data_IF_657046858743
#
_entry.id   IF_657046858743
#
_cell.length_a   1.000
_cell.length_b   1.000
_cell.length_c   1.000
_cell.angle_alpha   90.00
_cell.angle_beta   90.00
_cell.angle_gamma   90.00
#
_symmetry.space_group_name_H-M   'P 1'
#
loop_
_entity.id
_entity.type
_entity.pdbx_description
1 polymer ?
#
# COMPACT_ATOMS: atom_id res chain seq x y z
N UNK A 1 -8.11 -38.37 0.39
CA UNK A 1 -9.24 -37.85 1.07
C UNK A 1 -8.92 -37.27 2.12
N UNK A 2 -8.80 -38.10 3.12
CA UNK A 2 -7.83 -37.99 4.58
C UNK A 2 -7.23 -37.03 4.90
N UNK A 3 -5.74 -37.24 3.75
CA UNK A 3 -4.67 -36.68 3.52
C UNK A 3 -4.88 -35.23 3.75
N UNK A 4 -5.88 -35.14 2.18
CA UNK A 4 -6.36 -33.67 1.93
C UNK A 4 -6.67 -32.70 2.80
N UNK A 5 -7.78 -33.68 3.56
CA UNK A 5 -8.43 -32.52 4.94
C UNK A 5 -7.22 -32.20 5.78
N UNK A 6 -6.53 -33.22 6.27
CA UNK A 6 -5.45 -32.57 7.25
C UNK A 6 -4.77 -31.72 6.49
N UNK A 7 -3.85 -31.57 5.59
CA UNK A 7 -2.76 -30.51 5.25
C UNK A 7 -3.91 -29.04 4.84
N UNK A 8 -5.20 -29.17 4.65
CA UNK A 8 -6.50 -27.98 4.87
C UNK A 8 -6.48 -27.66 6.10
N UNK A 9 -6.54 -28.69 7.35
CA UNK A 9 -6.27 -27.89 8.38
C UNK A 9 -5.06 -27.59 8.91
N UNK A 10 -4.27 -28.03 8.32
CA UNK A 10 -2.74 -27.62 8.66
C UNK A 10 -2.24 -26.35 7.94
N UNK A 11 -2.94 -25.76 6.94
CA UNK A 11 -2.62 -24.52 6.26
C UNK A 11 -3.74 -23.75 7.11
N UNK A 12 -4.84 -24.04 7.43
CA UNK A 12 -5.76 -22.97 8.16
C UNK A 12 -4.74 -22.62 9.67
N UNK A 13 -4.49 -23.35 10.49
CA UNK A 13 -3.39 -23.82 11.73
C UNK A 13 -2.18 -22.16 11.78
N UNK A 14 -2.05 -22.77 10.71
CA UNK A 14 -0.89 -21.95 10.34
C UNK A 14 -0.49 -20.25 9.89
N UNK A 15 -2.16 -20.51 8.80
CA UNK A 15 -2.44 -19.03 8.27
C UNK A 15 -2.98 -18.46 10.34
N UNK A 16 -3.80 -19.03 10.42
CA UNK A 16 -4.07 -17.73 11.93
C UNK A 16 -2.81 -17.64 12.69
N UNK A 17 -2.17 -18.73 13.04
CA UNK A 17 -0.98 -18.54 13.82
C UNK A 17 0.07 -17.44 13.20
N UNK A 18 0.11 -17.28 12.03
CA UNK A 18 0.67 -15.73 10.57
C UNK A 18 -0.23 -14.63 11.14
N UNK A 19 -1.34 -15.06 11.70
CA UNK A 19 -2.62 -13.37 11.71
C UNK A 19 -1.98 -13.39 13.23
N UNK A 20 -2.38 -14.20 14.48
CA UNK A 20 -1.85 -13.90 15.48
C UNK A 20 -0.18 -13.18 15.70
N UNK A 21 0.86 -13.76 15.31
CA UNK A 21 1.82 -13.36 15.16
C UNK A 21 2.17 -11.58 14.41
N UNK A 22 1.45 -11.68 13.58
CA UNK A 22 1.16 -10.03 12.91
C UNK A 22 0.73 -9.17 14.49
N UNK A 23 0.03 -9.56 15.14
CA UNK A 23 0.15 -8.53 16.16
C UNK A 23 1.25 -8.57 17.50
N UNK A 24 2.06 -9.63 17.43
CA UNK A 24 3.37 -9.98 18.01
C UNK A 24 4.24 -8.69 17.53
N UNK A 25 4.65 -8.53 16.71
CA UNK A 25 5.79 -8.12 16.11
C UNK A 25 6.16 -6.73 16.58
N UNK A 26 5.64 -6.03 16.93
CA UNK A 26 6.03 -4.97 18.19
C UNK A 26 6.58 -5.42 19.34
N UNK A 27 6.32 -6.99 19.72
CA UNK A 27 7.49 -7.69 21.03
C UNK A 27 8.25 -8.09 20.38
N UNK A 28 8.33 -8.81 19.36
CA UNK A 28 9.93 -9.14 18.60
C UNK A 28 10.89 -8.14 18.46
N UNK A 29 10.34 -6.98 18.02
CA UNK A 29 11.18 -5.93 17.23
C UNK A 29 11.77 -5.18 19.23
N UNK A 30 10.92 -5.34 20.01
CA UNK A 30 11.20 -4.93 21.36
C UNK A 30 12.31 -5.97 22.27
N UNK A 31 12.86 -7.31 21.88
CA UNK A 31 13.14 -8.49 22.30
C UNK A 31 14.56 -7.93 21.00
N UNK A 32 14.40 -7.60 19.46
CA UNK A 32 15.37 -7.75 18.88
C UNK A 32 16.49 -6.67 19.22
N UNK A 33 16.12 -5.59 20.28
CA UNK A 33 16.70 -4.65 20.74
C UNK A 33 17.02 -4.60 21.93
N UNK A 34 17.28 -5.83 22.63
CA UNK A 34 17.75 -6.47 23.60
C UNK A 34 19.20 -7.26 22.86
N UNK A 35 19.36 -7.37 22.09
CA UNK A 35 20.97 -8.45 21.54
C UNK A 35 21.36 -7.22 20.82
N UNK A 36 22.75 -7.28 20.91
CA UNK A 36 24.19 -6.56 20.58
C UNK A 36 23.52 -6.32 18.53
N UNK A 37 23.70 -5.19 18.39
CA UNK A 37 23.51 -4.49 17.06
C UNK A 37 24.31 -5.68 16.15
N UNK A 38 23.90 -6.08 15.40
CA UNK A 38 24.38 -7.10 14.20
C UNK A 38 24.94 -8.33 14.25
N UNK A 39 24.02 -9.12 15.48
CA UNK A 39 24.03 -10.36 16.23
C UNK A 39 22.82 -11.07 15.72
N UNK A 40 23.03 -12.41 15.42
CA UNK A 40 22.24 -13.45 14.70
C UNK A 40 20.64 -13.01 15.70
N UNK A 41 21.11 -13.05 16.95
CA UNK A 41 19.41 -13.03 17.63
C UNK A 41 18.90 -11.90 17.28
N UNK A 42 19.58 -10.81 17.09
CA UNK A 42 19.14 -9.12 16.90
C UNK A 42 18.28 -9.33 15.56
N UNK A 43 19.26 -10.12 14.10
CA UNK A 43 18.46 -10.32 13.02
C UNK A 43 17.31 -11.11 12.82
N UNK A 44 17.21 -12.05 13.84
CA UNK A 44 16.22 -13.22 13.86
C UNK A 44 15.07 -12.56 14.25
N UNK A 45 14.79 -11.46 15.53
CA UNK A 45 14.06 -11.29 15.89
C UNK A 45 13.89 -9.57 15.25
N UNK A 46 14.34 -9.46 14.62
CA UNK A 46 14.05 -7.86 13.96
C UNK A 46 13.65 -8.54 12.26
N UNK A 47 13.89 -9.81 12.09
CA UNK A 47 13.04 -10.55 10.84
C UNK A 47 11.24 -10.81 11.37
N UNK A 48 11.26 -11.48 12.43
CA UNK A 48 10.44 -11.97 13.21
C UNK A 48 9.13 -10.57 13.56
N UNK A 49 9.80 -9.70 13.79
CA UNK A 49 9.00 -8.56 13.67
C UNK A 49 8.85 -7.45 12.05
N UNK A 50 9.01 -7.85 11.40
CA UNK A 50 8.63 -7.79 10.31
C UNK A 50 7.12 -8.27 9.94
N UNK A 51 6.10 -7.39 9.29
CA UNK A 51 4.67 -7.63 9.42
C UNK A 51 4.52 -8.29 7.72
N UNK A 52 5.65 -7.78 6.74
CA UNK A 52 5.58 -7.81 5.31
C UNK A 52 6.09 -9.19 5.47
N UNK A 53 6.85 -9.65 6.08
CA UNK A 53 7.53 -10.83 6.10
C UNK A 53 6.93 -12.32 6.80
N UNK A 54 5.73 -12.10 7.74
CA UNK A 54 5.47 -12.86 8.62
C UNK A 54 4.68 -13.68 7.77
N UNK A 55 3.99 -13.84 6.90
CA UNK A 55 2.98 -14.21 5.77
C UNK A 55 3.89 -15.79 5.19
N UNK A 56 4.91 -14.64 4.67
CA UNK A 56 6.00 -15.81 4.18
C UNK A 56 7.20 -16.67 4.65
N UNK A 57 6.98 -16.48 6.06
CA UNK A 57 7.61 -17.00 6.97
C UNK A 57 6.69 -18.14 7.18
N UNK A 58 5.42 -17.88 7.45
CA UNK A 58 4.60 -19.29 7.46
C UNK A 58 4.28 -19.96 6.57
N UNK A 59 4.10 -19.79 5.54
CA UNK A 59 3.83 -20.28 4.31
C UNK A 59 5.28 -21.63 4.16
N UNK A 60 6.66 -20.78 4.33
CA UNK A 60 7.80 -21.29 4.59
C UNK A 60 7.98 -22.78 5.47
N UNK A 61 6.98 -22.66 6.57
CA UNK A 61 6.76 -23.38 7.61
C UNK A 61 5.96 -24.31 7.19
N UNK A 62 4.92 -23.92 6.35
CA UNK A 62 3.80 -24.56 6.06
C UNK A 62 4.55 -25.93 5.22
N UNK A 63 5.35 -25.25 3.49
CA UNK A 63 6.11 -25.86 2.86
C UNK A 63 6.83 -27.01 3.51
N UNK A 64 7.78 -26.69 4.35
CA UNK A 64 8.33 -27.74 5.26
C UNK A 64 7.61 -28.72 5.64
N UNK A 65 6.98 -28.62 6.50
CA UNK A 65 6.13 -29.24 7.35
C UNK A 65 5.04 -30.27 6.00
N UNK A 66 4.81 -29.63 5.17
CA UNK A 66 4.10 -30.76 4.20
C UNK A 66 4.98 -31.60 3.27
N UNK A 67 6.58 -31.26 3.15
CA UNK A 67 7.52 -32.15 2.60
C UNK A 67 7.77 -32.92 3.50
N UNK A 68 8.03 -32.73 4.99
CA UNK A 68 7.84 -33.66 5.86
C UNK A 68 6.88 -34.34 5.85
N UNK A 69 5.89 -34.58 6.18
CA UNK A 69 4.64 -35.23 6.02
C UNK A 69 4.19 -35.80 4.61
N UNK A 70 4.27 -35.67 3.62
CA UNK A 70 4.21 -36.56 2.70
C UNK A 70 5.26 -36.93 1.85
N UNK A 71 6.23 -35.74 1.13
CA UNK A 71 7.72 -36.14 0.57
C UNK A 71 7.56 -34.62 0.42
N UNK A 72 9.15 -34.35 -0.12
CA UNK A 72 9.26 -33.44 -0.76
C UNK A 72 8.93 -33.41 -2.41
N UNK A 73 9.20 -34.24 -2.86
CA UNK A 73 8.47 -34.38 -4.02
C UNK A 73 6.85 -33.60 -4.41
N UNK A 74 6.11 -34.30 -3.66
CA UNK A 74 4.65 -33.65 -3.44
C UNK A 74 4.32 -32.08 -3.22
N UNK A 75 5.84 -31.86 -2.35
CA UNK A 75 5.78 -30.56 -1.76
C UNK A 75 5.80 -29.62 -2.84
N UNK A 76 6.80 -29.72 -4.06
CA UNK A 76 7.26 -29.80 -5.14
C UNK A 76 6.46 -29.57 -6.52
N UNK A 77 5.83 -30.71 -5.97
CA UNK A 77 4.33 -30.52 -6.99
C UNK A 77 3.56 -29.23 -6.76
N UNK A 78 3.04 -29.58 -5.23
CA UNK A 78 1.97 -28.47 -4.93
C UNK A 78 2.36 -26.57 -4.95
N UNK A 79 4.23 -26.61 -5.05
CA UNK A 79 4.26 -25.15 -5.49
C UNK A 79 3.97 -25.19 -6.55
N UNK A 80 4.24 -26.31 -7.53
CA UNK A 80 4.17 -26.22 -9.63
C UNK A 80 3.04 -26.23 -9.71
N UNK A 81 2.08 -26.61 -8.81
CA UNK A 81 0.45 -26.39 -9.53
C UNK A 81 0.11 -25.04 -9.05
N UNK A 82 0.79 -24.12 -8.18
CA UNK A 82 0.33 -22.61 -8.04
C UNK A 82 0.30 -21.71 -8.77
N UNK A 83 -0.93 -21.14 -9.23
CA UNK A 83 -0.49 -20.04 -10.64
C UNK A 83 0.22 -18.74 -9.74
N UNK A 84 1.53 -18.51 -9.80
CA UNK A 84 2.02 -17.43 -9.11
C UNK A 84 2.02 -16.00 -9.93
N UNK A 85 1.14 -16.06 -11.40
CA UNK A 85 0.94 -14.74 -12.56
C UNK A 85 0.84 -13.38 -11.11
N UNK A 86 -0.37 -13.32 -10.68
CA UNK A 86 -0.80 -12.28 -9.96
C UNK A 86 0.33 -12.28 -8.64
N UNK A 87 1.09 -13.05 -7.81
CA UNK A 87 1.73 -12.36 -7.05
C UNK A 87 2.91 -11.98 -7.52
N UNK A 88 3.35 -12.36 -9.12
CA UNK A 88 4.43 -12.00 -9.52
C UNK A 88 4.30 -10.60 -10.60
N UNK A 89 2.77 -10.45 -10.89
CA UNK A 89 2.41 -8.59 -11.05
C UNK A 89 2.69 -7.63 -9.82
N UNK A 90 2.13 -7.92 -9.23
CA UNK A 90 2.15 -7.56 -8.00
C UNK A 90 3.58 -6.83 -7.61
N UNK A 91 4.27 -7.67 -7.31
CA UNK A 91 6.10 -7.87 -6.99
C UNK A 91 6.43 -6.58 -8.20
N UNK A 92 6.23 -7.02 -9.63
CA UNK A 92 6.93 -6.38 -10.58
C UNK A 92 6.33 -4.69 -10.38
N UNK A 93 5.29 -4.65 -10.42
CA UNK A 93 3.87 -3.18 -10.13
C UNK A 93 4.74 -2.67 -8.97
N UNK A 94 4.47 -3.45 -7.76
CA UNK A 94 4.42 -2.06 -6.72
C UNK A 94 6.76 -1.84 -7.04
N UNK A 95 7.42 -2.85 -7.42
CA UNK A 95 8.61 -2.27 -8.10
C UNK A 95 9.16 -1.30 -8.60
N UNK A 96 7.98 -1.01 -9.47
CA UNK A 96 8.34 0.00 -10.62
C UNK A 96 7.64 1.22 -10.04
N UNK A 97 6.41 1.08 -9.57
CA UNK A 97 5.87 2.10 -9.05
C UNK A 97 6.21 3.18 -7.51
N UNK A 98 7.03 1.70 -6.48
CA UNK A 98 7.90 2.36 -5.95
C UNK A 98 8.84 3.37 -6.20
N UNK A 99 9.44 3.62 -7.14
CA UNK A 99 10.43 4.28 -8.20
C UNK A 99 10.37 5.73 -8.24
N UNK A 100 11.27 6.62 -7.55
CA UNK A 100 11.23 7.89 -7.50
C UNK A 100 10.72 8.96 -8.91
N UNK A 101 11.22 8.49 -10.00
CA UNK A 101 10.25 9.18 -10.89
C UNK A 101 8.46 9.10 -10.87
N UNK A 102 8.10 7.56 -10.68
CA UNK A 102 6.88 7.84 -10.48
C UNK A 102 6.02 8.45 -9.16
N UNK A 103 6.76 8.38 -8.20
CA UNK A 103 6.42 9.04 -6.68
C UNK A 103 6.34 10.67 -7.18
N UNK A 104 7.35 11.31 -7.51
CA UNK A 104 7.62 12.40 -8.38
C UNK A 104 6.38 12.90 -9.12
N UNK A 105 5.99 12.26 -9.80
CA UNK A 105 5.22 12.61 -10.89
C UNK A 105 4.03 12.42 -10.24
N UNK A 106 3.11 11.36 -9.37
CA UNK A 106 2.20 11.60 -8.65
C UNK A 106 2.16 12.76 -7.78
N UNK A 107 3.17 13.32 -7.19
CA UNK A 107 3.45 14.58 -6.10
C UNK A 107 3.30 15.42 -7.21
N UNK A 108 4.06 15.31 -7.73
CA UNK A 108 3.41 17.01 -9.14
C UNK A 108 2.10 17.20 -10.18
N UNK A 109 1.69 15.46 -10.02
CA UNK A 109 -0.42 15.49 -10.33
C UNK A 109 -0.84 16.42 -9.32
N UNK A 110 -0.66 15.69 -8.31
CA UNK A 110 -1.61 16.31 -6.88
C UNK A 110 -1.06 17.65 -6.30
N UNK A 111 -0.02 17.81 -6.63
CA UNK A 111 -0.13 19.73 -6.64
C UNK A 111 -0.59 20.70 -7.54
N UNK A 112 -0.71 19.82 -8.40
CA UNK A 112 -1.25 20.62 -10.40
C UNK A 112 -2.60 21.20 -9.81
N UNK A 113 -3.26 19.44 -9.60
CA UNK A 113 -4.48 19.90 -9.49
C UNK A 113 -4.97 20.62 -8.34
N UNK A 114 -4.07 20.88 -7.25
CA UNK A 114 -4.65 21.59 -6.12
C UNK A 114 -4.45 23.25 -6.78
N UNK A 115 -4.17 23.50 -7.38
CA UNK A 115 -4.28 24.38 -7.89
C UNK A 115 -5.47 24.99 -8.90
N UNK A 116 -5.98 23.91 -9.34
CA UNK A 116 -7.44 24.15 -9.73
C UNK A 116 -8.68 24.77 -8.46
N UNK A 117 -8.49 24.22 -7.43
CA UNK A 117 -9.29 25.02 -6.71
C UNK A 117 -9.08 25.75 -5.67
N UNK A 118 -10.52 26.77 -5.91
CA UNK A 118 -10.15 28.00 -5.84
C UNK A 118 -10.19 28.31 -3.66
N UNK A 119 -9.51 29.22 -3.52
CA UNK A 119 -9.53 29.53 -1.73
C UNK A 119 -8.00 29.12 -1.50
N UNK A 120 -8.24 28.89 0.06
CA UNK A 120 -6.91 28.51 0.75
C UNK A 120 -5.79 27.39 0.25
N UNK A 121 -4.82 28.16 -0.24
CA UNK A 121 -3.93 27.44 -1.03
C UNK A 121 -3.21 26.08 0.02
N UNK A 122 -3.26 26.15 1.89
CA UNK A 122 -3.27 25.00 2.08
C UNK A 122 -4.11 24.31 2.31
N UNK A 123 -5.31 24.67 2.47
CA UNK A 123 -6.66 23.48 2.59
C UNK A 123 -6.86 23.17 1.17
N UNK A 124 -6.60 23.78 -0.25
CA UNK A 124 -6.73 23.11 -1.42
C UNK A 124 -5.74 21.57 -1.51
N UNK A 125 -4.57 21.99 -1.48
CA UNK A 125 -3.47 21.52 -1.25
C UNK A 125 -3.70 19.95 -0.47
N UNK A 126 -4.52 20.76 1.02
CA UNK A 126 -4.76 19.06 1.75
C UNK A 126 -5.69 18.31 1.89
N UNK A 127 -7.19 18.93 0.95
CA UNK A 127 -8.11 18.23 0.29
C UNK A 127 -7.32 17.16 -1.22
N UNK A 128 -7.14 17.78 -1.91
CA UNK A 128 -6.52 17.11 -3.36
C UNK A 128 -5.78 16.34 -2.68
N UNK A 129 -4.94 16.15 -1.79
CA UNK A 129 -3.78 15.34 -1.41
C UNK A 129 -4.45 14.18 -0.63
N UNK A 130 -5.75 14.27 -0.15
CA UNK A 130 -6.44 13.17 0.50
C UNK A 130 -7.31 12.78 -0.25
N UNK A 131 -7.96 13.01 -1.44
CA UNK A 131 -8.91 12.71 -2.31
C UNK A 131 -7.81 12.10 -3.38
N UNK A 132 -6.52 12.54 -4.43
CA UNK A 132 -6.36 11.97 -5.84
C UNK A 132 -4.99 11.48 -4.75
N UNK A 133 -4.40 11.71 -4.10
CA UNK A 133 -3.43 10.51 -3.56
C UNK A 133 -4.07 9.17 -3.63
N UNK A 134 -4.91 8.98 -2.54
CA UNK A 134 -5.65 7.74 -2.20
C UNK A 134 -6.24 7.30 -3.86
N UNK A 135 -6.88 7.95 -4.92
CA UNK A 135 -7.38 7.42 -5.99
C UNK A 135 -6.52 6.72 -6.95
N UNK A 136 -5.25 7.63 -7.00
CA UNK A 136 -3.93 6.98 -7.51
C UNK A 136 -3.81 5.81 -7.30
N UNK A 137 -3.72 5.29 -6.07
CA UNK A 137 -3.77 3.96 -5.51
C UNK A 137 -3.99 2.59 -6.76
N UNK A 138 -4.56 3.16 -7.29
CA UNK A 138 -6.18 2.38 -8.83
C UNK A 138 -4.84 2.15 -9.72
N UNK A 139 -4.02 3.42 -9.84
CA UNK A 139 -2.90 3.35 -10.97
C UNK A 139 -1.55 2.81 -10.71
N UNK A 140 -1.00 3.18 -9.37
CA UNK A 140 0.36 3.38 -8.90
C UNK A 140 0.23 2.03 -7.99
N UNK A 141 -0.95 1.41 -7.51
CA UNK A 141 -0.86 0.84 -6.35
C UNK A 141 -1.19 1.22 -5.13
N UNK A 142 -1.68 0.72 -4.00
CA UNK A 142 -2.27 1.10 -3.06
C UNK A 142 -0.90 1.68 -2.03
N UNK A 143 0.20 0.34 -1.40
CA UNK A 143 1.33 0.75 -0.90
C UNK A 143 2.32 1.82 -1.35
N UNK A 144 2.43 2.57 -2.84
CA UNK A 144 2.98 3.31 -3.93
C UNK A 144 2.18 4.74 -3.51
N UNK A 145 0.77 4.85 -3.30
CA UNK A 145 -0.01 5.82 -3.22
C UNK A 145 0.03 6.09 -1.48
N UNK A 146 0.35 4.97 -0.47
CA UNK A 146 0.16 5.53 0.91
C UNK A 146 1.65 6.17 1.16
N UNK A 147 2.48 5.63 0.61
CA UNK A 147 3.93 5.98 0.73
C UNK A 147 4.23 7.70 0.32
N UNK A 148 3.69 8.05 -0.60
CA UNK A 148 3.93 9.22 -1.58
C UNK A 148 2.65 10.33 -0.46
N UNK A 149 1.56 9.92 -0.50
CA UNK A 149 0.80 10.48 0.24
C UNK A 149 1.06 11.37 2.11
N UNK A 150 1.52 9.42 2.45
CA UNK A 150 1.91 9.94 3.74
C UNK A 150 2.96 10.92 4.12
N UNK A 151 4.48 10.45 2.85
CA UNK A 151 5.10 11.64 3.03
C UNK A 151 4.98 13.43 2.20
N UNK A 152 3.87 12.96 2.01
CA UNK A 152 3.56 15.05 1.83
C UNK A 152 2.80 15.05 2.61
N UNK A 153 2.10 14.49 3.27
CA UNK A 153 1.33 14.68 4.45
C UNK A 153 2.68 15.35 5.63
N UNK A 154 3.37 13.99 6.05
CA UNK A 154 4.28 14.99 6.86
C UNK A 154 5.28 15.85 6.53
N UNK A 155 5.65 16.19 5.05
CA UNK A 155 6.27 17.23 5.03
C UNK A 155 5.76 18.46 4.61
N UNK A 156 4.28 18.37 4.11
CA UNK A 156 3.65 19.93 3.98
C UNK A 156 2.91 20.28 4.83
N UNK A 157 2.59 19.11 6.19
CA UNK A 157 1.00 19.76 6.95
C UNK A 157 1.93 19.20 8.91
N UNK A 158 2.32 18.00 8.58
CA UNK A 158 2.84 17.86 10.55
C UNK A 158 3.96 17.78 10.66
N UNK A 159 4.69 18.32 9.86
CA UNK A 159 5.82 19.74 10.18
C UNK A 159 5.72 20.71 10.66
N UNK A 160 4.51 21.23 10.47
CA UNK A 160 4.57 23.06 10.64
C UNK A 160 3.13 22.68 12.03
N UNK A 161 2.25 21.46 12.02
CA UNK A 161 1.21 21.44 13.19
C UNK A 161 1.69 20.92 14.53
N UNK A 162 1.78 21.22 15.44
CA UNK A 162 1.52 20.65 16.73
C UNK A 162 0.18 20.05 17.38
N UNK A 163 -0.91 19.79 16.53
CA UNK A 163 -1.97 19.27 17.01
C UNK A 163 -2.42 17.75 16.70
N UNK A 164 -1.99 17.42 17.93
CA UNK A 164 -2.07 15.72 17.64
C UNK A 164 -3.45 15.20 16.89
N UNK A 165 -4.92 15.54 17.37
CA UNK A 165 -5.71 15.41 16.62
C UNK A 165 -5.71 15.19 15.44
N UNK A 166 -5.34 16.70 14.81
CA UNK A 166 -5.02 16.95 13.50
C UNK A 166 -4.04 15.93 12.72
N UNK A 167 -3.06 15.46 13.06
CA UNK A 167 -1.86 14.67 12.59
C UNK A 167 -3.23 13.27 12.81
N UNK A 168 -3.20 12.59 13.77
CA UNK A 168 -4.17 11.29 14.05
C UNK A 168 -5.54 11.06 13.01
N UNK A 169 -6.08 12.40 13.09
CA UNK A 169 -7.68 12.44 11.71
C UNK A 169 -7.08 12.38 10.85
N UNK A 170 -5.55 13.15 10.19
CA UNK A 170 -5.38 13.14 8.60
C UNK A 170 -4.86 11.58 8.57
N UNK A 171 -4.16 11.05 9.02
CA UNK A 171 -3.39 9.41 9.21
C UNK A 171 -4.75 8.63 8.92
N UNK A 172 -5.78 8.45 10.06
CA UNK A 172 -7.01 7.26 9.79
C UNK A 172 -7.09 7.86 8.47
N UNK A 173 -7.80 9.21 8.33
CA UNK A 173 -8.43 9.28 7.01
C UNK A 173 -7.57 8.86 5.73
N UNK A 174 -6.30 9.17 5.70
CA UNK A 174 -5.25 8.53 4.59
C UNK A 174 -5.39 6.74 4.65
N UNK A 175 -5.86 6.23 5.86
CA UNK A 175 -5.70 5.02 5.37
C UNK A 175 -6.86 4.07 4.89
N UNK A 176 -8.02 4.81 5.16
CA UNK A 176 -9.49 4.35 5.08
C UNK A 176 -9.75 4.84 3.57
N UNK A 177 -9.04 6.16 2.99
CA UNK A 177 -9.10 6.68 2.01
C UNK A 177 -8.59 5.54 0.88
N UNK A 178 -7.23 5.14 1.08
CA UNK A 178 -5.93 4.53 0.21
C UNK A 178 -6.25 3.01 0.06
N UNK A 179 -7.62 2.43 0.95
CA UNK A 179 -8.10 1.30 0.77
C UNK A 179 -9.38 1.67 -0.17
N UNK A 180 -10.18 2.50 0.23
CA UNK A 180 -11.18 2.89 -0.44
C UNK A 180 -10.98 3.01 -2.13
N UNK A 181 -9.77 4.12 -2.03
CA UNK A 181 -9.62 4.58 -3.74
C UNK A 181 -8.47 3.63 -4.08
N UNK A 182 -8.04 2.60 -3.55
CA UNK A 182 -7.89 1.18 -4.63
C UNK A 182 -8.70 0.40 -5.08
N UNK A 183 -10.35 0.65 -5.17
CA UNK A 183 -10.93 -0.55 -5.68
C UNK A 183 -11.51 0.15 -7.41
N UNK A 184 -10.60 0.92 -7.95
CA UNK A 184 -10.92 1.65 -8.85
C UNK A 184 -10.72 0.66 -10.17
N UNK A 185 -9.61 -0.14 -9.52
CA UNK A 185 -9.04 -1.10 -10.81
C UNK A 185 -8.92 -2.80 -9.69
N UNK A 186 -8.72 -3.56 -10.59
CA UNK A 186 -8.99 -4.81 -10.22
C UNK A 186 -7.97 -5.62 -10.16
N UNK A 187 -6.30 -4.70 -10.12
CA UNK A 187 -5.32 -4.92 -9.80
C UNK A 187 -4.90 -3.88 -8.65
N UNK A 188 -4.84 -3.09 -8.22
CA UNK A 188 -4.28 -1.97 -7.25
C UNK A 188 -3.84 -2.55 -6.07
N UNK A 189 -5.03 -2.97 -5.46
CA UNK A 189 -5.22 -3.88 -4.17
C UNK A 189 -5.25 -5.29 -4.17
N UNK A 190 -4.65 -5.46 -3.17
CA UNK A 190 -3.88 -6.93 -2.71
C UNK A 190 -5.41 -7.97 -2.80
N UNK A 191 -6.60 -7.09 -1.40
CA UNK A 191 -7.34 -7.54 -1.20
C UNK A 191 -8.48 -7.80 -2.62
N UNK A 192 -8.91 -6.69 -3.08
CA UNK A 192 -9.68 -6.50 -4.28
C UNK A 192 -8.84 -8.01 -5.54
N UNK A 193 -7.56 -7.97 -5.90
CA UNK A 193 -6.86 -8.97 -6.87
C UNK A 193 -7.26 -10.08 -6.23
N UNK A 194 -7.48 -10.43 -4.91
CA UNK A 194 -7.44 -11.81 -4.35
C UNK A 194 -9.43 -12.13 -5.21
N UNK A 195 -10.36 -11.34 -5.47
CA UNK A 195 -11.30 -11.46 -4.93
C UNK A 195 -11.62 -11.35 -6.50
N UNK A 196 -11.38 -10.59 -7.21
CA UNK A 196 -11.56 -9.82 -9.01
C UNK A 196 -11.29 -10.63 -10.26
N UNK A 197 -9.87 -11.92 -9.67
CA UNK A 197 -9.91 -13.16 -10.19
C UNK A 197 -10.48 -14.36 -9.98
N UNK A 198 -11.39 -14.56 -8.64
CA UNK A 198 -11.80 -15.08 -8.30
C UNK A 198 -13.64 -15.23 -8.98
N UNK A 199 -14.13 -13.79 -9.10
CA UNK A 199 -15.29 -13.60 -9.79
C UNK A 199 -15.18 -13.16 -11.56
N UNK A 200 -14.26 -13.30 -11.91
CA UNK A 200 -13.73 -12.53 -12.78
C UNK A 200 -14.22 -10.76 -13.34
N UNK A 201 -13.70 -10.07 -11.85
CA UNK A 201 -13.99 -9.33 -11.80
C UNK A 201 -12.91 -8.05 -12.70
N UNK A 202 -13.23 -7.63 -14.56
CA UNK A 202 -12.26 -6.66 -14.83
C UNK A 202 -11.76 -5.06 -14.57
N UNK A 203 -11.22 -4.49 -14.51
CA UNK A 203 -11.65 -3.01 -14.41
C UNK A 203 -12.64 -2.03 -15.20
N UNK A 204 -13.00 -1.94 -15.68
CA UNK A 204 -14.56 -2.07 -16.56
C UNK A 204 -15.52 -2.16 -15.53
N UNK A 205 -15.54 -3.55 -15.18
CA UNK A 205 -16.82 -3.99 -13.79
C UNK A 205 -16.21 -3.23 -12.27
N UNK A 206 -15.16 -2.90 -11.98
CA UNK A 206 -14.45 -2.35 -10.97
C UNK A 206 -15.26 -0.79 -11.11
N UNK A 207 -14.63 -0.31 -12.10
CA UNK A 207 -15.09 0.91 -12.11
C UNK A 207 -16.29 1.21 -12.21
N UNK A 208 -17.01 0.45 -12.59
CA UNK A 208 -18.80 0.40 -12.77
C UNK A 208 -19.42 0.28 -11.82
N UNK A 209 -19.11 -0.19 -10.78
CA UNK A 209 -19.63 -0.70 -9.53
C UNK A 209 -19.17 -0.53 -8.22
N UNK A 210 -17.55 0.17 -8.38
CA UNK A 210 -17.15 0.10 -7.06
C UNK A 210 -16.27 1.81 -7.45
N UNK A 211 -15.71 2.17 -8.39
CA UNK A 211 -14.85 3.07 -8.40
C UNK A 211 -15.73 4.76 -7.88
N UNK A 212 -16.58 4.75 -9.22
CA UNK A 212 -17.84 5.98 -8.92
C UNK A 212 -18.06 6.59 -7.35
N UNK A 213 -17.90 4.94 -6.84
CA UNK A 213 -18.51 5.08 -4.92
C UNK A 213 -17.19 5.52 -4.34
N UNK A 214 -16.36 5.49 -4.84
CA UNK A 214 -15.11 5.31 -3.91
C UNK A 214 -14.64 6.90 -4.09
N UNK A 215 -14.78 7.26 -5.25
CA UNK A 215 -14.38 8.86 -5.72
C UNK A 215 -15.05 9.47 -4.71
N UNK A 216 -17.03 9.07 -4.83
CA UNK A 216 -17.38 10.28 -3.97
C UNK A 216 -17.04 10.33 -2.33
N UNK A 217 -17.16 8.42 -1.71
CA UNK A 217 -16.33 8.25 -0.51
C UNK A 217 -14.97 8.82 -0.29
N UNK A 218 -14.06 8.88 -0.88
CA UNK A 218 -13.06 10.04 -0.45
C UNK A 218 -12.96 11.36 -0.70
N UNK A 219 -13.72 11.93 -1.53
CA UNK A 219 -14.15 13.03 -1.49
C UNK A 219 -14.91 13.55 -0.25
N UNK A 220 -15.92 13.06 0.14
CA UNK A 220 -16.75 13.61 1.37
C UNK A 220 -15.56 13.47 2.73
N UNK A 221 -15.19 12.21 2.97
CA UNK A 221 -14.25 11.97 3.92
C UNK A 221 -13.48 13.31 4.00
N UNK A 222 -12.37 13.54 2.71
CA UNK A 222 -11.77 14.43 2.87
C UNK A 222 -12.15 15.51 3.25
N UNK A 223 -12.97 16.35 2.77
CA UNK A 223 -13.82 17.67 3.09
C UNK A 223 -14.67 17.50 4.41
N UNK A 224 -14.74 16.26 4.52
CA UNK A 224 -15.74 16.13 6.49
C UNK A 224 -14.50 16.84 7.03
N UNK A 225 -12.82 16.14 6.97
CA UNK A 225 -12.30 15.95 7.82
C UNK A 225 -11.53 17.52 7.83
N UNK A 226 -11.32 18.11 6.33
CA UNK A 226 -10.64 19.31 6.52
C UNK A 226 -11.54 20.41 7.09
N UNK A 227 -13.10 20.46 6.72
CA UNK A 227 -13.99 21.29 7.55
C UNK A 227 -13.64 21.66 8.96
N UNK A 228 -13.37 19.95 9.89
CA UNK A 228 -13.55 20.24 11.10
C UNK A 228 -11.69 21.35 10.98
N UNK A 229 -10.85 20.81 10.70
CA UNK A 229 -9.27 21.14 10.76
C UNK A 229 -9.48 22.72 9.90
N UNK A 230 -10.12 23.11 8.73
CA UNK A 230 -9.89 24.12 8.35
C UNK A 230 -9.26 25.72 8.84
N UNK A 231 -9.50 26.28 10.46
CA UNK A 231 -9.09 26.59 11.06
C UNK A 231 -7.37 27.07 11.20
N UNK A 232 -6.98 25.57 11.41
CA UNK A 232 -5.45 25.04 11.58
C UNK A 232 -4.87 24.88 10.08
N UNK A 233 -6.03 24.45 8.90
CA UNK A 233 -4.91 24.26 7.83
C UNK A 233 -4.56 26.55 7.10
N UNK A 234 -5.32 26.95 7.76
CA UNK A 234 -5.54 28.82 6.93
C UNK A 234 -4.51 29.37 7.67
N UNK A 235 -4.08 29.04 8.68
CA UNK A 235 -3.05 29.38 9.82
C UNK A 235 -1.66 28.80 9.46
N UNK A 236 -1.74 28.05 8.52
CA UNK A 236 -0.49 27.58 8.36
C UNK A 236 0.26 28.59 7.17
N UNK A 237 1.57 29.03 8.08
CA UNK A 237 2.16 29.99 7.02
C UNK A 237 2.79 29.34 5.77
N UNK A 238 2.49 31.08 4.54
CA UNK A 238 2.81 30.36 3.26
C UNK A 238 4.33 29.56 3.66
N UNK A 239 3.71 28.51 2.05
CA UNK A 239 5.31 27.88 2.28
C UNK A 239 6.27 28.38 1.27
N UNK A 240 7.68 28.59 1.62
CA UNK A 240 8.74 29.62 1.08
C UNK A 240 8.74 28.51 0.01
N UNK A 241 8.51 28.07 -1.68
CA UNK A 241 9.08 26.92 -2.61
C UNK A 241 10.51 26.80 -1.90
N UNK A 242 10.76 25.70 -1.73
CA UNK A 242 11.84 24.78 -1.25
C UNK A 242 12.64 25.05 -3.31
N UNK A 243 14.32 25.50 -2.69
CA UNK A 243 14.48 25.27 -4.22
C UNK A 243 14.74 24.11 -4.43
N UNK A 244 14.96 24.34 -5.85
CA UNK A 244 14.59 23.34 -6.58
C UNK A 244 15.04 22.07 -6.62
N UNK A 245 13.97 21.10 -5.69
CA UNK A 245 14.65 19.82 -5.44
C UNK A 245 14.76 18.93 -6.69
N UNK A 246 15.82 18.04 -6.93
CA UNK A 246 16.15 17.83 -8.17
C UNK A 246 15.07 16.92 -8.82
N UNK A 247 14.49 17.78 -10.11
CA UNK A 247 13.10 17.25 -10.62
C UNK A 247 14.01 15.81 -12.11
N UNK A 248 13.04 15.04 -11.26
CA UNK A 248 13.57 13.87 -12.90
C UNK A 248 12.96 14.33 -14.25
N UNK A 249 14.01 14.45 -15.00
CA UNK A 249 13.49 14.53 -16.45
C UNK A 249 12.26 13.74 -17.23
N UNK A 250 11.53 14.78 -17.69
CA UNK A 250 9.64 14.50 -17.88
C UNK A 250 10.41 12.76 -19.17
N UNK A 251 11.43 12.54 -19.75
CA UNK A 251 11.96 11.24 -20.61
C UNK A 251 11.90 10.38 -19.66
N UNK A 252 12.17 9.80 -18.64
CA UNK A 252 12.35 9.52 -17.17
C UNK A 252 11.29 9.14 -16.74
N UNK A 253 10.22 10.12 -16.45
CA UNK A 253 9.28 9.92 -15.98
C UNK A 253 8.21 8.87 -17.18
N UNK A 254 8.13 9.17 -18.52
CA UNK A 254 7.48 8.77 -19.60
C UNK A 254 7.47 7.43 -19.64
N UNK A 255 9.36 7.15 -19.56
CA UNK A 255 9.77 5.60 -19.52
C UNK A 255 9.29 4.71 -18.53
N UNK A 256 9.30 5.26 -16.84
CA UNK A 256 8.41 4.43 -16.11
C UNK A 256 6.92 4.27 -16.33
N UNK A 257 6.22 5.89 -16.74
CA UNK A 257 4.64 5.16 -17.10
C UNK A 257 4.48 4.43 -18.35
N UNK A 258 4.97 3.96 -19.00
CA UNK A 258 5.40 3.06 -20.61
C UNK A 258 5.57 1.89 -19.68
N UNK A 259 6.48 1.64 -18.78
CA UNK A 259 6.44 0.48 -18.21
C UNK A 259 5.12 0.32 -16.97
N UNK A 260 4.59 0.73 -16.51
CA UNK A 260 3.64 0.72 -15.40
C UNK A 260 2.13 0.32 -16.97
N UNK A 261 2.56 0.69 -17.83
CA UNK A 261 1.24 0.90 -18.58
C UNK A 261 1.57 -0.81 -19.65
N UNK A 262 2.76 -0.76 -19.84
CA UNK A 262 3.00 -2.63 -20.31
C UNK A 262 2.82 -3.51 -19.10
N UNK A 263 3.11 -3.40 -18.13
CA UNK A 263 2.85 -4.47 -17.05
C UNK A 263 1.69 -4.77 -16.82
N UNK A 264 0.81 -3.52 -16.65
CA UNK A 264 -0.83 -3.88 -16.73
C UNK A 264 -1.44 -4.58 -17.57
N UNK A 265 -1.20 -4.32 -19.13
CA UNK A 265 -1.41 -4.41 -20.38
C UNK A 265 -1.34 -6.28 -20.41
N UNK A 266 0.36 -6.51 -20.01
CA UNK A 266 0.51 -7.75 -20.41
C UNK A 266 0.56 -8.89 -19.01
N UNK A 267 0.47 -8.65 -18.38
CA UNK A 267 0.50 -9.44 -16.90
C UNK A 267 -0.91 -9.36 -16.11
N UNK A 268 -1.78 -8.83 -16.56
CA UNK A 268 -3.06 -8.49 -15.68
C UNK A 268 -4.25 -8.69 -16.70
#
# INVERSE_FOLDING_TARGET
MVLAHELEVLAGVLFFAAIVHTFLTKKFQAIAHRYPEGSFGENVFHLLGEVEVVFGLWAGVFVTLFALIMSPRHAVEYLESLNFTEPVFVFVIMTVCATRPILDLAGRLIAGLARLIPGDRNVAEYVTLLVIGPLLGSLITEPAAMTVSALMLLKQFFSRSKNLKFKYASLGLLFVNVSIGGTLTSYAAPPVLMVASKWNWDTGFMFANFGWKAIIACVISASAVTYFFRGELKGFKKKETPAAAIRTPLAVDLVHLIFVFLIVLFLN
#
